data_IF_880415184261
#
_entry.id   IF_880415184261
#
_cell.length_a   1.000
_cell.length_b   1.000
_cell.length_c   1.000
_cell.angle_alpha   90.00
_cell.angle_beta   90.00
_cell.angle_gamma   90.00
#
_symmetry.space_group_name_H-M   'P 1'
#
loop_
_entity.id
_entity.type
_entity.pdbx_description
1 polymer ?
#
# COMPACT_ATOMS: atom_id res chain seq x y z
N UNK A 1 -14.07 -9.61 19.93
CA UNK A 1 -13.30 -10.51 20.84
C UNK A 1 -11.34 -10.61 19.79
N UNK A 2 -10.62 -9.49 20.37
CA UNK A 2 -9.66 -9.78 19.71
C UNK A 2 -8.71 -10.70 19.55
N UNK A 3 -8.63 -11.12 18.24
CA UNK A 3 -7.65 -12.51 17.56
C UNK A 3 -6.48 -12.42 18.21
N UNK A 4 -5.32 -13.34 18.74
CA UNK A 4 -4.38 -13.19 19.21
C UNK A 4 -3.17 -13.36 17.60
N UNK A 5 -2.14 -13.26 17.59
CA UNK A 5 -1.26 -13.76 16.20
C UNK A 5 -1.32 -15.35 16.20
N UNK A 6 -1.19 -15.59 17.81
CA UNK A 6 -1.00 -17.27 17.83
C UNK A 6 -2.47 -17.78 17.21
N UNK A 7 -3.72 -17.08 17.55
CA UNK A 7 -5.13 -17.81 16.18
C UNK A 7 -5.03 -17.53 14.98
N UNK A 8 -3.83 -17.21 14.29
CA UNK A 8 -3.42 -17.39 12.76
C UNK A 8 -2.75 -18.61 12.45
N UNK A 9 -1.88 -19.14 13.39
CA UNK A 9 -0.83 -20.14 13.61
C UNK A 9 -2.02 -21.59 13.31
N UNK A 10 -1.27 -22.49 12.43
CA UNK A 10 -1.42 -23.77 12.51
C UNK A 10 -0.42 -24.51 12.06
N UNK A 11 -0.92 -25.84 12.37
CA UNK A 11 -0.10 -27.07 12.00
C UNK A 11 0.54 -27.03 10.21
N UNK A 12 -0.32 -26.32 10.10
CA UNK A 12 0.17 -26.39 8.24
C UNK A 12 1.18 -25.31 7.89
N UNK A 13 1.41 -23.92 9.20
CA UNK A 13 1.52 -22.76 8.75
C UNK A 13 0.89 -21.69 8.75
N UNK A 14 1.48 -20.30 8.51
CA UNK A 14 0.81 -19.21 8.67
C UNK A 14 -0.61 -19.59 7.86
N UNK A 15 -2.03 -18.75 8.81
CA UNK A 15 -3.18 -18.60 7.61
C UNK A 15 -3.20 -16.82 8.05
N UNK A 16 -3.26 -16.24 6.75
CA UNK A 16 -3.62 -15.29 6.69
C UNK A 16 -4.97 -14.90 5.70
N UNK A 17 -5.72 -13.64 5.82
CA UNK A 17 -6.69 -13.64 5.38
C UNK A 17 -6.59 -12.05 4.66
N UNK A 18 -6.51 -11.31 3.69
CA UNK A 18 -6.08 -10.32 3.58
C UNK A 18 -7.72 -10.23 2.75
N UNK A 19 -8.34 -8.55 3.34
CA UNK A 19 -9.12 -8.03 3.29
C UNK A 19 -9.73 -7.92 1.66
N UNK A 20 -8.61 -7.64 1.07
CA UNK A 20 -8.63 -7.44 -0.65
C UNK A 20 -7.66 -8.13 -1.49
N UNK A 21 -8.07 -8.21 -2.96
CA UNK A 21 -7.21 -8.50 -3.62
C UNK A 21 -5.45 -8.07 -3.81
N UNK A 22 -4.44 -8.66 -3.98
CA UNK A 22 -3.54 -8.03 -3.85
C UNK A 22 -2.48 -7.41 -5.64
N UNK A 23 -2.60 -6.36 -5.55
CA UNK A 23 -2.03 -5.72 -6.90
C UNK A 23 -0.50 -6.22 -7.31
N UNK A 24 -0.22 -6.44 -8.32
CA UNK A 24 1.14 -6.92 -8.83
C UNK A 24 2.81 -6.33 -7.54
N UNK A 25 2.16 -5.18 -7.59
CA UNK A 25 3.10 -4.28 -7.43
C UNK A 25 3.36 -4.54 -5.74
N UNK A 26 2.17 -5.31 -4.99
CA UNK A 26 2.28 -5.75 -3.80
C UNK A 26 2.62 -7.25 -3.20
N UNK A 27 2.73 -7.95 -3.77
CA UNK A 27 2.98 -9.17 -4.21
C UNK A 27 4.36 -9.43 -3.53
N UNK A 28 5.63 -9.03 -3.72
CA UNK A 28 6.80 -9.02 -3.72
C UNK A 28 7.22 -8.42 -2.04
N UNK A 29 6.32 -7.64 -2.09
CA UNK A 29 6.47 -6.96 -0.27
C UNK A 29 5.60 -8.53 0.40
N UNK A 30 4.56 -8.62 0.02
CA UNK A 30 3.63 -9.99 0.91
C UNK A 30 4.84 -10.72 1.00
N UNK A 31 5.27 -11.40 -0.50
CA UNK A 31 6.38 -12.77 -0.12
C UNK A 31 7.49 -12.47 1.05
N UNK A 32 8.20 -11.38 0.68
CA UNK A 32 9.18 -10.68 1.86
C UNK A 32 8.46 -10.87 3.15
N UNK A 33 7.31 -10.85 3.32
CA UNK A 33 6.27 -10.45 4.92
C UNK A 33 6.72 -12.09 5.14
N UNK A 34 5.92 -13.25 4.34
CA UNK A 34 5.88 -14.59 4.69
C UNK A 34 7.06 -15.11 5.17
N UNK A 35 8.09 -15.05 3.76
CA UNK A 35 9.69 -15.33 4.63
C UNK A 35 9.76 -14.81 5.84
N UNK A 36 9.43 -13.81 6.75
CA UNK A 36 9.75 -13.24 8.11
C UNK A 36 9.12 -14.42 8.95
N UNK A 37 7.84 -14.13 8.61
CA UNK A 37 6.85 -14.57 9.56
C UNK A 37 7.20 -16.06 9.36
N UNK A 38 7.53 -16.66 8.51
CA UNK A 38 7.72 -18.58 8.70
C UNK A 38 9.19 -18.66 9.47
N UNK A 39 10.34 -17.38 9.68
CA UNK A 39 11.38 -17.78 10.58
C UNK A 39 10.84 -17.72 11.83
N UNK A 40 9.74 -17.25 12.36
CA UNK A 40 9.17 -17.33 13.89
C UNK A 40 8.27 -18.52 13.97
N UNK A 41 9.31 -19.45 14.65
CA UNK A 41 8.50 -20.59 14.89
C UNK A 41 8.32 -20.57 16.80
N UNK A 42 7.06 -21.29 16.72
CA UNK A 42 6.76 -20.84 17.98
C UNK A 42 6.36 -20.12 19.10
N UNK A 43 4.71 -19.19 18.75
CA UNK A 43 4.60 -18.33 19.44
C UNK A 43 4.30 -18.86 20.34
N UNK A 44 4.24 -17.84 22.04
CA UNK A 44 4.45 -18.61 23.12
C UNK A 44 2.53 -17.83 23.06
N UNK A 45 1.81 -19.15 23.61
CA UNK A 45 0.57 -18.32 23.92
C UNK A 45 0.57 -17.25 25.25
N UNK A 46 0.37 -15.81 24.62
CA UNK A 46 0.77 -14.74 25.58
C UNK A 46 -0.21 -13.87 25.18
N UNK A 47 -0.15 -12.84 25.86
CA UNK A 47 -1.09 -11.35 25.17
C UNK A 47 0.23 -10.78 23.99
N UNK A 48 -0.49 -10.32 22.86
CA UNK A 48 0.72 -9.89 21.40
C UNK A 48 1.21 -8.47 22.39
N UNK A 49 2.30 -8.74 22.49
CA UNK A 49 2.95 -7.32 21.93
C UNK A 49 3.55 -6.29 21.06
N UNK A 50 3.11 -5.06 20.94
CA UNK A 50 3.43 -4.17 19.88
C UNK A 50 4.73 -3.84 20.06
N UNK A 51 5.55 -4.35 18.97
CA UNK A 51 7.16 -3.88 19.06
C UNK A 51 7.76 -3.24 17.67
N UNK A 52 7.48 -1.87 17.99
CA UNK A 52 8.27 -0.60 17.10
C UNK A 52 9.97 -0.87 16.51
N UNK A 53 10.38 -1.47 15.53
CA UNK A 53 11.87 -1.80 15.34
C UNK A 53 12.34 -0.75 14.88
N UNK A 54 12.03 0.35 14.92
CA UNK A 54 12.86 1.73 14.44
C UNK A 54 12.94 2.59 15.77
N UNK A 55 12.82 1.94 16.74
CA UNK A 55 13.10 2.41 18.30
C UNK A 55 13.43 1.51 19.14
N UNK A 56 14.82 1.85 19.62
CA UNK A 56 15.35 1.07 21.07
C UNK A 56 14.56 0.59 21.96
N UNK A 57 13.78 1.25 22.03
CA UNK A 57 12.76 1.61 23.29
C UNK A 57 11.49 0.22 22.56
N UNK A 58 11.23 -0.40 21.69
CA UNK A 58 10.23 -0.86 20.93
C UNK A 58 8.94 0.30 21.21
N UNK A 59 9.01 1.38 21.53
CA UNK A 59 7.76 2.36 21.65
C UNK A 59 7.76 3.28 20.30
N UNK A 60 6.42 3.29 19.74
CA UNK A 60 6.28 4.08 18.11
C UNK A 60 6.43 5.62 18.88
N UNK A 61 7.46 6.26 17.87
CA UNK A 61 7.39 7.87 18.03
C UNK A 61 7.33 8.20 16.53
N UNK A 62 6.48 9.13 16.08
CA UNK A 62 6.08 10.03 15.15
C UNK A 62 7.27 10.65 14.90
N UNK A 63 7.98 11.52 15.41
CA UNK A 63 9.17 11.80 14.91
C UNK A 63 10.40 11.11 14.53
N UNK A 64 10.62 10.10 14.83
CA UNK A 64 11.34 8.61 14.59
C UNK A 64 11.03 8.10 13.49
N UNK A 65 9.60 7.92 13.42
CA UNK A 65 8.94 7.25 12.11
C UNK A 65 9.05 8.35 10.56
N UNK A 66 9.09 9.46 11.08
CA UNK A 66 9.33 10.40 9.72
C UNK A 66 11.06 9.91 9.76
N UNK A 67 11.76 10.22 10.77
CA UNK A 67 13.37 10.00 10.50
C UNK A 67 14.01 8.62 9.84
N UNK A 68 13.28 7.43 10.23
CA UNK A 68 13.73 6.08 9.39
C UNK A 68 12.81 5.70 8.93
N UNK A 69 11.67 6.44 8.43
CA UNK A 69 11.13 5.74 6.84
C UNK A 69 12.11 6.50 5.67
N UNK A 70 12.40 4.97 5.21
CA UNK A 70 13.09 5.09 3.81
C UNK A 70 12.34 6.46 3.19
N UNK A 71 12.85 7.66 2.37
CA UNK A 71 12.75 8.44 1.76
C UNK A 71 12.48 7.58 0.34
N UNK A 72 11.19 6.61 0.89
CA UNK A 72 10.59 5.56 -0.28
C UNK A 72 10.49 6.87 -1.57
N UNK A 73 10.71 6.53 -2.99
CA UNK A 73 10.66 7.82 -3.73
C UNK A 73 8.72 8.18 -3.77
N UNK A 74 8.80 9.07 -3.58
CA UNK A 74 7.73 9.48 -3.78
C UNK A 74 7.57 9.98 -5.21
N UNK A 75 8.24 9.93 -5.93
CA UNK A 75 9.06 10.28 -7.18
C UNK A 75 8.41 9.96 -8.19
N UNK A 76 7.41 9.40 -8.20
CA UNK A 76 6.03 8.70 -9.39
C UNK A 76 5.03 10.39 -9.06
N UNK A 77 4.95 10.60 -7.82
CA UNK A 77 3.92 11.62 -7.99
C UNK A 77 4.62 13.03 -7.97
N UNK A 78 5.97 12.99 -7.51
CA UNK A 78 6.85 14.16 -7.27
C UNK A 78 6.96 15.40 -8.68
N UNK A 79 6.49 14.33 -10.04
CA UNK A 79 6.45 14.83 -11.31
C UNK A 79 5.03 15.94 -10.91
N UNK A 80 4.10 14.95 -10.59
CA UNK A 80 2.99 15.53 -10.84
C UNK A 80 2.60 17.30 -9.26
N UNK A 81 3.07 17.40 -8.92
CA UNK A 81 2.90 18.18 -7.52
C UNK A 81 4.34 19.14 -7.81
N UNK A 82 5.08 19.02 -8.66
CA UNK A 82 6.34 20.15 -9.17
C UNK A 82 6.46 20.43 -10.57
N UNK A 83 5.25 19.78 -11.20
CA UNK A 83 4.68 20.47 -12.28
C UNK A 83 4.08 21.45 -12.36
N UNK A 84 4.25 22.53 -13.50
CA UNK A 84 3.74 24.03 -13.42
C UNK A 84 2.49 23.86 -14.13
N UNK A 85 2.00 22.38 -13.50
CA UNK A 85 0.36 22.64 -14.32
C UNK A 85 -0.39 23.04 -13.10
N UNK A 86 -1.83 23.49 -13.78
CA UNK A 86 -2.55 23.64 -12.65
C UNK A 86 -3.18 23.00 -11.80
N UNK A 87 -3.03 23.38 -10.13
CA UNK A 87 -3.55 22.33 -9.21
C UNK A 87 -4.60 21.73 -9.62
N UNK A 88 -5.83 21.83 -10.06
CA UNK A 88 -7.02 21.17 -10.85
C UNK A 88 -6.48 20.26 -11.45
N UNK A 89 -5.68 20.27 -12.37
CA UNK A 89 -5.32 19.55 -13.36
C UNK A 89 -4.27 17.70 -12.56
N UNK A 90 -2.95 18.95 -11.63
CA UNK A 90 -2.28 18.31 -10.88
C UNK A 90 -3.53 16.77 -9.60
N UNK A 91 -4.34 17.32 -9.22
CA UNK A 91 -5.22 16.83 -8.73
C UNK A 91 -6.10 15.66 -9.44
N UNK A 92 -6.31 16.13 -10.71
CA UNK A 92 -7.23 14.86 -11.66
C UNK A 92 -6.27 14.08 -11.75
N UNK A 93 -5.01 14.02 -11.89
CA UNK A 93 -3.91 13.17 -12.93
C UNK A 93 -3.70 12.18 -11.69
N UNK A 94 -3.25 12.79 -10.57
CA UNK A 94 -3.52 11.95 -8.78
C UNK A 94 -4.49 11.02 -8.94
N UNK A 95 -5.75 11.49 -8.86
CA UNK A 95 -6.62 10.64 -8.93
C UNK A 95 -7.17 9.83 -9.66
N UNK A 96 -6.95 9.97 -10.95
CA UNK A 96 -6.79 9.24 -12.19
C UNK A 96 -5.78 8.49 -11.72
N UNK A 97 -4.47 8.76 -11.64
CA UNK A 97 -3.48 7.33 -11.18
C UNK A 97 -3.65 6.28 -9.67
N UNK A 98 -4.32 6.96 -8.93
CA UNK A 98 -4.86 6.47 -8.27
C UNK A 98 -6.07 5.45 -8.13
N UNK A 99 -6.56 5.15 -9.47
CA UNK A 99 -7.43 4.68 -9.76
C UNK A 99 -8.98 4.98 -8.72
N UNK A 100 -8.93 6.45 -8.35
CA UNK A 100 -10.02 6.61 -7.30
C UNK A 100 -11.11 7.01 -8.29
N UNK A 101 -10.81 7.53 -9.24
CA UNK A 101 -11.65 8.33 -10.76
C UNK A 101 -12.01 7.08 -11.78
N UNK A 102 -12.93 6.30 -11.21
CA UNK A 102 -13.15 5.37 -12.89
C UNK A 102 -14.46 6.37 -13.80
N UNK A 103 -13.16 6.60 -14.66
CA UNK A 103 -12.93 7.69 -15.56
C UNK A 103 -14.31 7.17 -16.71
N UNK A 104 -13.93 5.90 -16.83
CA UNK A 104 -14.67 4.85 -18.06
C UNK A 104 -16.21 5.27 -17.70
N UNK A 105 -16.71 4.75 -16.36
CA UNK A 105 -17.80 4.77 -16.43
C UNK A 105 -18.79 5.55 -16.06
N UNK A 106 -17.67 7.06 -14.98
CA UNK A 106 -18.67 8.16 -14.63
C UNK A 106 -19.25 8.79 -15.61
N UNK A 107 -17.50 8.58 -16.91
CA UNK A 107 -17.50 9.94 -18.30
C UNK A 107 -18.38 9.24 -19.14
N UNK A 108 -18.75 8.00 -19.38
CA UNK A 108 -19.86 7.27 -20.29
C UNK A 108 -21.42 7.24 -19.61
N UNK A 109 -21.31 7.58 -17.57
CA UNK A 109 -22.73 8.05 -17.47
C UNK A 109 -23.27 9.32 -17.76
N UNK A 110 -22.33 10.31 -17.76
CA UNK A 110 -22.40 11.87 -18.25
C UNK A 110 -22.70 11.98 -19.61
N UNK A 111 -22.56 10.76 -20.24
CA UNK A 111 -22.52 11.02 -21.98
C UNK A 111 -21.32 11.85 -22.74
N UNK A 112 -19.87 11.54 -22.01
CA UNK A 112 -19.40 12.68 -22.88
C UNK A 112 -18.33 12.17 -23.65
N UNK A 113 -18.36 11.83 -24.93
CA UNK A 113 -17.80 11.17 -25.79
C UNK A 113 -16.62 11.49 -25.53
N UNK A 114 -15.59 10.02 -24.98
CA UNK A 114 -14.41 10.17 -25.28
C UNK A 114 -13.67 9.58 -26.61
N UNK A 115 -12.77 10.93 -27.43
CA UNK A 115 -11.96 10.61 -28.41
C UNK A 115 -11.10 9.85 -28.52
N UNK A 116 -11.04 8.99 -28.39
CA UNK A 116 -9.83 7.87 -28.24
C UNK A 116 -8.50 7.64 -28.70
N UNK A 117 -7.30 8.78 -28.22
CA UNK A 117 -6.06 9.20 -29.20
C UNK A 117 -5.66 9.67 -27.67
N UNK A 118 -4.08 8.56 -27.54
CA UNK A 118 -3.38 8.66 -26.40
C UNK A 118 -3.84 8.47 -25.21
N UNK A 119 -3.88 7.27 -25.09
CA UNK A 119 -4.08 6.77 -23.61
C UNK A 119 -3.19 4.63 -23.60
N UNK A 120 -1.82 5.74 -24.61
CA UNK A 120 -1.35 4.39 -24.21
C UNK A 120 0.64 4.66 -23.62
N UNK A 121 1.11 4.40 -23.04
CA UNK A 121 2.18 5.07 -21.68
C UNK A 121 2.32 5.72 -20.53
N UNK A 122 0.97 5.09 -19.65
CA UNK A 122 1.67 5.27 -18.14
C UNK A 122 0.52 4.52 -17.39
N UNK A 123 1.03 2.84 -17.91
CA UNK A 123 1.01 1.71 -17.25
C UNK A 123 2.14 0.63 -17.28
N UNK A 124 3.35 0.71 -16.40
CA UNK A 124 3.61 -0.08 -15.46
C UNK A 124 4.90 0.97 -14.80
N UNK A 125 4.81 0.88 -13.29
CA UNK A 125 5.48 1.09 -12.01
C UNK A 125 5.00 2.57 -11.50
#
# INVERSE_FOLDING_TARGET
>A
QQKTIVDHWTPQGWNFIFRRQLNDCEIQRVADFFNTTEQSNGLEGGQDILWWKGSQKGSFKVGYAYKNHPNQPHSHWRGIWKSEIPLKVACFVWLLAKEVVLSQDNLKRRWIPLRSRYFFLWGNC
#
